data_IF_395436947849
#
_entry.id   IF_395436947849
#
_cell.length_a   1.000
_cell.length_b   1.000
_cell.length_c   1.000
_cell.angle_alpha   90.00
_cell.angle_beta   90.00
_cell.angle_gamma   90.00
#
_symmetry.space_group_name_H-M   'P 1'
#
loop_
_entity.id
_entity.type
_entity.pdbx_description
1 polymer ?
#
# COMPACT_ATOMS: atom_id res chain seq x y z
N UNK A 1 -18.25 -0.83 -9.68
CA UNK A 1 -17.48 0.06 -10.49
C UNK A 1 -15.72 -0.53 -10.20
N UNK A 2 -15.50 -1.23 -10.79
CA UNK A 2 -14.04 -1.53 -10.69
C UNK A 2 -12.90 -0.44 -10.64
N UNK A 3 -12.54 -0.26 -9.61
CA UNK A 3 -11.41 0.79 -9.16
C UNK A 3 -9.84 0.55 -9.88
N UNK A 4 -9.75 1.11 -11.03
CA UNK A 4 -8.41 0.74 -11.83
C UNK A 4 -7.40 0.86 -10.65
N UNK A 5 -6.60 -0.14 -10.55
CA UNK A 5 -5.39 -0.34 -9.26
C UNK A 5 -4.25 0.77 -10.02
N UNK A 6 -4.17 1.69 -8.97
CA UNK A 6 -3.11 2.69 -9.16
C UNK A 6 -1.98 2.09 -8.43
N UNK A 7 -0.76 1.86 -9.30
CA UNK A 7 0.61 1.98 -9.09
C UNK A 7 1.26 3.27 -8.96
N UNK A 8 2.35 3.18 -8.22
CA UNK A 8 3.41 4.29 -7.95
C UNK A 8 4.29 3.95 -7.34
N UNK A 9 5.61 5.06 -8.21
CA UNK A 9 6.90 4.78 -7.61
C UNK A 9 6.69 5.27 -6.29
N UNK A 10 7.83 5.07 -5.26
CA UNK A 10 8.18 5.63 -4.03
C UNK A 10 9.61 5.89 -3.93
N UNK A 11 9.74 7.35 -3.85
CA UNK A 11 10.92 7.54 -4.35
C UNK A 11 11.58 8.14 -3.00
N UNK A 12 12.65 7.80 -1.93
CA UNK A 12 13.14 8.67 -0.78
C UNK A 12 13.90 9.62 -1.18
N UNK A 13 13.79 11.12 -0.98
CA UNK A 13 14.44 12.13 -1.18
C UNK A 13 15.75 12.28 -0.73
N UNK A 14 15.79 12.14 0.84
CA UNK A 14 16.76 12.39 1.53
C UNK A 14 17.97 11.06 1.67
N UNK A 15 17.61 9.82 0.49
CA UNK A 15 18.57 8.96 0.53
C UNK A 15 18.75 9.09 -1.22
N UNK A 16 18.21 9.63 -1.97
CA UNK A 16 17.77 10.14 -3.53
C UNK A 16 17.30 8.64 -4.21
N UNK A 17 16.99 7.48 -3.49
CA UNK A 17 16.43 6.30 -4.21
C UNK A 17 15.48 5.81 -4.03
N UNK A 18 15.19 4.98 -5.27
CA UNK A 18 14.05 4.19 -4.96
C UNK A 18 14.00 3.64 -3.95
N UNK A 19 12.79 3.25 -3.39
CA UNK A 19 12.47 2.06 -1.96
C UNK A 19 11.23 1.25 -3.14
N UNK A 20 10.20 1.68 -3.82
CA UNK A 20 9.51 0.62 -4.54
C UNK A 20 9.20 1.20 -5.60
N UNK A 21 9.01 0.18 -6.62
CA UNK A 21 8.30 0.44 -8.31
C UNK A 21 6.97 -0.27 -8.56
N UNK A 22 6.24 -0.55 -7.19
CA UNK A 22 4.94 -1.56 -7.76
C UNK A 22 4.25 -1.31 -6.32
N UNK A 23 3.92 -0.34 -6.40
CA UNK A 23 3.20 0.29 -4.84
C UNK A 23 1.69 0.66 -4.86
N UNK A 24 0.92 -0.30 -4.46
CA UNK A 24 -0.61 -0.22 -4.77
C UNK A 24 -1.16 1.20 -3.85
N UNK A 25 -1.85 1.94 -4.11
CA UNK A 25 -2.41 2.83 -3.45
C UNK A 25 -3.22 2.66 -2.71
N UNK A 26 -4.10 2.23 -1.23
CA UNK A 26 -5.04 1.92 -0.75
C UNK A 26 -5.84 3.24 -0.52
N UNK A 27 -6.85 3.87 -0.76
CA UNK A 27 -7.73 4.86 -0.52
C UNK A 27 -9.04 5.14 -0.58
N UNK A 28 -9.70 3.81 -0.33
CA UNK A 28 -10.71 3.27 -0.23
C UNK A 28 -10.78 3.12 0.88
N UNK A 29 -12.09 2.75 1.73
CA UNK A 29 -12.26 1.77 3.08
C UNK A 29 -11.92 0.48 2.94
N UNK A 30 -12.16 -0.27 2.06
CA UNK A 30 -12.03 -1.48 1.76
C UNK A 30 -10.67 -1.53 1.75
N UNK A 31 -10.37 -1.29 0.58
CA UNK A 31 -8.23 -1.37 -0.14
C UNK A 31 -7.69 -1.09 1.38
N UNK A 32 -7.80 0.69 2.68
CA UNK A 32 -7.60 0.24 3.38
C UNK A 32 -7.57 -0.97 4.62
N UNK A 33 -8.55 -1.50 5.13
CA UNK A 33 -8.89 -2.96 5.93
C UNK A 33 -8.18 -3.89 5.14
N UNK A 34 -7.84 -4.26 3.88
CA UNK A 34 -7.45 -5.32 3.23
C UNK A 34 -5.76 -5.27 3.56
N UNK A 35 -5.44 -3.99 2.82
CA UNK A 35 -4.04 -3.77 3.32
C UNK A 35 -3.13 -5.07 2.20
N UNK A 36 -2.49 -5.60 3.44
CA UNK A 36 -1.03 -6.30 2.36
C UNK A 36 -2.19 -8.18 3.84
N UNK A 37 -3.51 -7.93 4.00
CA UNK A 37 -3.96 -9.37 4.93
C UNK A 37 -4.29 -10.09 3.18
N UNK A 38 -3.87 -11.29 3.66
CA UNK A 38 -4.28 -12.85 2.19
C UNK A 38 -3.15 -12.92 1.70
N UNK A 39 -1.83 -11.89 1.77
CA UNK A 39 -1.31 -12.10 0.76
C UNK A 39 0.61 -12.97 1.47
N UNK A 40 0.66 -14.02 0.76
CA UNK A 40 1.37 -15.02 1.65
C UNK A 40 2.77 -13.98 1.46
N UNK A 41 3.50 -13.55 0.36
CA UNK A 41 4.38 -12.90 0.27
C UNK A 41 4.09 -11.72 -1.02
N UNK A 42 5.21 -11.08 -0.63
CA UNK A 42 5.44 -9.71 -1.57
C UNK A 42 6.52 -9.54 -2.46
N UNK A 43 6.16 -9.45 -3.62
CA UNK A 43 7.49 -9.33 -4.82
C UNK A 43 8.26 -8.28 -4.26
N UNK A 44 9.97 -8.44 -4.54
CA UNK A 44 10.48 -7.44 -4.25
C UNK A 44 9.79 -6.03 -5.17
N UNK A 45 10.92 -4.76 -4.19
CA UNK A 45 10.23 -3.77 -4.85
C UNK A 45 8.64 -3.37 -4.92
N UNK A 46 7.72 -4.47 -4.50
CA UNK A 46 6.11 -3.79 -4.13
C UNK A 46 5.60 -3.65 -2.88
N UNK A 47 4.52 -2.91 -2.70
CA UNK A 47 4.03 -2.60 -1.32
C UNK A 47 2.48 -2.39 -1.61
N UNK A 48 2.25 -1.91 -0.42
CA UNK A 48 0.53 -1.12 -0.42
C UNK A 48 0.89 1.26 -0.02
N UNK A 49 0.42 1.51 -0.12
CA UNK A 49 0.37 2.55 0.27
C UNK A 49 -0.78 3.21 1.01
N UNK A 50 -1.22 2.82 2.29
CA UNK A 50 -2.40 3.49 3.09
C UNK A 50 -2.45 5.03 2.80
N UNK A 51 -3.09 5.34 2.53
CA UNK A 51 -3.61 7.04 2.21
C UNK A 51 -3.95 7.31 3.60
N UNK A 52 -3.69 8.30 4.44
CA UNK A 52 -4.76 8.63 5.87
C UNK A 52 -6.31 8.52 5.96
N UNK A 53 -6.41 8.28 6.45
CA UNK A 53 -7.61 7.94 7.30
C UNK A 53 -8.43 8.56 8.61
N UNK A 54 -9.40 8.75 8.83
CA UNK A 54 -10.34 9.23 10.70
C UNK A 54 -9.96 7.72 10.78
N UNK A 55 -10.15 6.36 10.44
CA UNK A 55 -10.73 5.47 10.86
C UNK A 55 -9.32 4.67 11.18
N UNK A 56 -8.52 4.24 11.97
CA UNK A 56 -7.32 4.11 12.79
C UNK A 56 -8.15 2.72 12.89
N UNK A 57 -7.46 1.26 12.61
CA UNK A 57 -7.91 -0.01 12.94
C UNK A 57 -6.72 -1.28 12.90
N UNK A 58 -6.44 -1.71 13.90
CA UNK A 58 -5.62 -2.64 13.99
C UNK A 58 -6.31 -4.16 14.06
N UNK A 59 -6.10 -4.80 12.67
CA UNK A 59 -7.28 -5.77 12.85
C UNK A 59 -5.83 -6.31 11.59
N UNK A 60 -5.54 -7.85 12.54
CA UNK A 60 -4.54 -8.88 12.23
C UNK A 60 -3.03 -8.65 11.67
N UNK A 61 -2.73 -7.98 12.96
CA UNK A 61 -1.57 -6.90 12.99
C UNK A 61 -0.61 -8.37 14.34
N UNK A 62 -0.66 -9.66 14.14
CA UNK A 62 -0.19 -10.46 15.03
C UNK A 62 1.49 -10.64 14.28
#
# INVERSE_FOLDING_TARGET
>A
MAQRDRYVFVYNKTKETFLAFRVKIADSIFSRLIGLLGRRSLTPDSGVWICPANAIHTVGML
#
